data_IF_869768226731
#
_entry.id   IF_869768226731
#
_cell.length_a   1.000
_cell.length_b   1.000
_cell.length_c   1.000
_cell.angle_alpha   90.00
_cell.angle_beta   90.00
_cell.angle_gamma   90.00
#
_symmetry.space_group_name_H-M   'P 1'
#
loop_
_entity.id
_entity.type
_entity.pdbx_description
1 polymer ?
#
# COMPACT_ATOMS: atom_id res chain seq x y z
N UNK A 1 7.08 -32.92 12.23
CA UNK A 1 7.13 -31.77 10.93
C UNK A 1 8.53 -31.16 11.41
N UNK A 2 9.24 -31.52 10.53
CA UNK A 2 10.72 -30.81 10.43
C UNK A 2 10.84 -29.24 10.73
N UNK A 3 11.15 -28.64 11.55
CA UNK A 3 11.42 -27.04 11.50
C UNK A 3 12.92 -26.81 10.86
N UNK A 4 12.58 -25.73 9.96
CA UNK A 4 13.76 -25.31 8.62
C UNK A 4 14.14 -23.76 9.24
N UNK A 5 13.26 -23.03 10.00
CA UNK A 5 13.63 -21.70 9.78
C UNK A 5 13.63 -21.17 11.61
N UNK A 6 15.04 -21.44 12.32
CA UNK A 6 15.20 -21.68 13.80
C UNK A 6 14.98 -20.25 13.73
N UNK A 7 14.45 -19.42 14.72
CA UNK A 7 14.58 -18.20 15.62
C UNK A 7 15.16 -18.61 16.91
N UNK A 8 16.88 -17.61 16.96
CA UNK A 8 17.17 -17.44 17.80
C UNK A 8 17.61 -15.91 17.94
N UNK A 9 17.02 -15.35 19.37
CA UNK A 9 17.07 -14.33 19.12
C UNK A 9 18.15 -13.90 20.36
N UNK A 10 18.88 -12.01 20.26
CA UNK A 10 19.62 -11.82 20.84
C UNK A 10 18.92 -11.17 22.06
N UNK A 11 19.52 -10.67 23.05
CA UNK A 11 19.50 -10.46 24.39
C UNK A 11 18.83 -8.96 23.92
N UNK A 12 19.51 -8.44 23.40
CA UNK A 12 18.91 -6.69 22.80
C UNK A 12 17.63 -6.92 21.82
N UNK A 13 17.80 -7.72 20.90
CA UNK A 13 16.25 -8.00 20.07
C UNK A 13 15.69 -8.72 21.29
N UNK A 14 15.46 -9.53 21.95
CA UNK A 14 14.16 -10.16 22.92
C UNK A 14 13.87 -8.82 23.46
N UNK A 15 14.85 -8.17 24.03
CA UNK A 15 14.34 -7.03 25.26
C UNK A 15 13.49 -5.86 24.36
N UNK A 16 14.02 -5.43 23.19
CA UNK A 16 13.23 -4.98 22.20
C UNK A 16 11.72 -5.42 21.90
N UNK A 17 11.55 -7.02 21.78
CA UNK A 17 10.23 -7.43 21.60
C UNK A 17 9.13 -7.43 22.86
N UNK A 18 9.65 -7.09 23.86
CA UNK A 18 9.61 -7.13 25.00
C UNK A 18 8.69 -5.86 25.34
N UNK A 19 9.20 -4.82 24.77
CA UNK A 19 9.29 -3.30 24.79
C UNK A 19 7.90 -3.46 23.47
N UNK A 20 8.43 -4.06 22.46
CA UNK A 20 7.20 -3.81 21.75
C UNK A 20 5.76 -4.28 22.14
N UNK A 21 5.33 -5.45 22.81
CA UNK A 21 4.87 -6.32 23.30
C UNK A 21 3.99 -5.58 24.70
N UNK A 22 5.04 -4.72 25.60
CA UNK A 22 4.12 -3.88 26.57
C UNK A 22 3.70 -2.75 26.68
N UNK A 23 4.63 -1.90 25.32
CA UNK A 23 4.14 -0.76 25.44
C UNK A 23 2.92 -0.24 24.61
N UNK A 24 2.48 -1.00 24.33
CA UNK A 24 0.70 -0.80 23.86
C UNK A 24 0.90 0.29 22.52
N UNK A 25 1.86 0.92 22.19
CA UNK A 25 1.44 1.83 21.14
C UNK A 25 1.90 1.41 20.18
N UNK A 26 2.28 0.20 19.36
CA UNK A 26 2.15 -0.62 18.30
C UNK A 26 1.25 -0.85 18.13
N UNK A 27 0.94 -1.39 16.44
CA UNK A 27 0.26 -1.93 15.79
C UNK A 27 0.08 -3.40 16.05
N UNK A 28 -1.50 -3.74 15.87
CA UNK A 28 -2.02 -5.14 16.28
C UNK A 28 -1.40 -6.19 15.62
N UNK A 29 -0.13 -5.79 14.72
CA UNK A 29 0.07 -7.02 13.65
C UNK A 29 1.78 -6.93 14.30
N UNK A 30 2.46 -5.63 14.51
CA UNK A 30 3.92 -5.71 15.12
C UNK A 30 4.01 -6.44 16.64
N UNK A 31 2.87 -6.37 17.45
CA UNK A 31 2.33 -7.06 18.81
C UNK A 31 2.61 -8.54 18.38
N UNK A 32 1.26 -8.66 17.58
CA UNK A 32 1.53 -10.41 17.71
C UNK A 32 2.54 -10.81 16.66
N UNK A 33 2.93 -10.45 15.86
CA UNK A 33 4.54 -10.80 15.68
C UNK A 33 5.69 -10.89 16.25
N UNK A 34 5.64 -9.74 17.41
CA UNK A 34 7.07 -9.88 18.21
C UNK A 34 6.38 -11.17 19.31
N UNK A 35 4.85 -11.18 19.62
CA UNK A 35 4.87 -12.36 20.55
C UNK A 35 4.89 -13.70 19.75
N UNK A 36 5.12 -13.89 18.65
CA UNK A 36 4.72 -14.86 17.93
C UNK A 36 6.76 -15.16 18.20
N UNK A 37 7.01 -14.24 17.84
CA UNK A 37 8.82 -14.34 18.22
C UNK A 37 9.86 -14.74 19.35
N UNK A 38 9.06 -13.77 20.29
CA UNK A 38 9.44 -14.22 21.76
C UNK A 38 8.97 -15.70 21.90
N UNK A 39 7.83 -16.47 21.81
CA UNK A 39 7.37 -17.80 22.11
C UNK A 39 8.10 -18.88 21.51
N UNK A 40 8.29 -18.72 19.86
CA UNK A 40 9.04 -19.46 19.00
C UNK A 40 10.94 -19.48 19.32
N UNK A 41 11.37 -18.06 19.81
CA UNK A 41 12.63 -18.60 20.43
C UNK A 41 12.82 -19.18 20.76
N UNK A 42 14.12 -20.28 20.24
CA UNK A 42 14.75 -21.08 20.70
C UNK A 42 16.89 -20.94 21.34
N UNK A 43 16.73 -19.63 21.49
CA UNK A 43 17.77 -18.80 21.91
C UNK A 43 17.91 -19.32 23.66
N UNK A 44 19.17 -18.93 24.01
CA UNK A 44 19.26 -18.77 25.46
C UNK A 44 17.78 -18.82 26.77
N UNK A 45 17.47 -17.93 26.55
CA UNK A 45 16.31 -17.25 27.01
C UNK A 45 14.70 -17.49 26.27
N UNK A 46 14.76 -17.93 25.51
CA UNK A 46 13.30 -18.58 24.62
C UNK A 46 12.66 -19.82 25.34
N UNK A 47 11.44 -19.32 24.89
CA UNK A 47 10.18 -20.62 25.23
C UNK A 47 10.56 -21.61 24.17
N UNK A 48 11.19 -21.81 23.11
CA UNK A 48 11.40 -22.78 22.31
C UNK A 48 9.93 -23.67 21.85
N UNK A 49 8.99 -23.05 22.12
CA UNK A 49 7.72 -23.64 21.53
C UNK A 49 7.38 -24.25 20.30
N UNK A 50 6.60 -25.22 20.13
CA UNK A 50 5.89 -25.39 18.95
C UNK A 50 4.95 -24.58 18.09
N UNK A 51 5.42 -24.71 16.77
CA UNK A 51 4.56 -23.84 16.17
C UNK A 51 2.89 -23.85 16.32
N UNK A 52 2.96 -24.60 16.83
CA UNK A 52 1.02 -25.46 16.99
C UNK A 52 0.58 -24.48 18.51
N UNK A 53 1.17 -24.94 19.43
CA UNK A 53 1.24 -23.57 20.50
C UNK A 53 1.17 -22.47 20.78
N UNK A 54 2.10 -22.18 19.92
CA UNK A 54 2.15 -20.34 20.00
C UNK A 54 1.17 -20.26 18.89
N UNK A 55 0.48 -21.14 18.09
CA UNK A 55 -0.81 -20.48 17.30
C UNK A 55 -2.10 -20.50 17.79
N UNK A 56 -2.33 -21.23 19.07
CA UNK A 56 -3.22 -21.20 20.59
C UNK A 56 -2.98 -19.98 20.92
N UNK A 57 -1.65 -19.81 21.61
CA UNK A 57 -1.53 -19.02 22.80
C UNK A 57 -1.98 -17.50 22.19
N UNK A 58 -1.42 -17.45 20.35
CA UNK A 58 -1.63 -16.19 20.08
C UNK A 58 -2.49 -16.20 19.01
N UNK A 59 -3.53 -16.97 19.11
CA UNK A 59 -5.22 -17.10 18.50
C UNK A 59 -4.60 -16.44 16.96
N UNK A 60 -3.90 -17.10 15.91
CA UNK A 60 -3.42 -17.53 14.72
C UNK A 60 -3.37 -19.00 14.07
N UNK A 61 -2.80 -18.85 12.89
CA UNK A 61 -2.63 -20.23 12.34
C UNK A 61 -0.92 -20.39 12.42
N UNK A 62 -1.34 -21.66 12.65
CA UNK A 62 0.44 -22.82 12.46
C UNK A 62 0.84 -22.06 11.09
N UNK A 63 0.44 -21.73 10.13
CA UNK A 63 0.81 -21.04 8.59
C UNK A 63 1.01 -19.69 8.93
N UNK A 64 1.10 -19.08 9.72
CA UNK A 64 1.22 -17.38 10.08
C UNK A 64 2.48 -17.91 11.30
N UNK A 65 2.58 -18.45 11.85
CA UNK A 65 3.50 -18.95 12.74
C UNK A 65 4.89 -19.03 11.89
N UNK A 66 4.49 -19.96 11.35
CA UNK A 66 5.63 -20.79 9.89
C UNK A 66 6.30 -19.86 9.67
N UNK A 67 5.32 -18.58 8.86
CA UNK A 67 5.75 -17.92 7.61
C UNK A 67 6.38 -16.69 8.22
N UNK A 68 6.18 -16.02 9.93
CA UNK A 68 6.94 -15.22 10.95
C UNK A 68 8.32 -15.76 11.41
N UNK A 69 8.39 -17.10 11.42
CA UNK A 69 10.24 -17.49 11.60
C UNK A 69 10.28 -17.41 10.37
N UNK A 70 9.85 -17.75 9.05
CA UNK A 70 10.65 -17.85 7.55
C UNK A 70 11.42 -16.33 7.43
N UNK A 71 10.04 -15.35 7.22
CA UNK A 71 10.51 -13.90 7.46
C UNK A 71 11.51 -13.44 8.26
N UNK A 72 11.56 -13.78 9.83
CA UNK A 72 12.72 -13.35 10.34
C UNK A 72 13.79 -13.68 10.13
N UNK A 73 14.03 -15.44 9.99
CA UNK A 73 15.28 -16.12 9.68
C UNK A 73 15.74 -15.09 8.20
N UNK A 74 14.84 -14.74 7.48
CA UNK A 74 15.54 -14.81 5.57
C UNK A 74 15.63 -13.40 5.44
N UNK A 75 14.93 -12.44 6.14
CA UNK A 75 14.16 -10.48 5.60
C UNK A 75 14.98 -10.18 6.57
N UNK A 76 15.11 -11.01 8.16
CA UNK A 76 15.21 -9.92 9.42
C UNK A 76 14.43 -9.58 10.62
N UNK A 77 14.71 -8.90 11.83
CA UNK A 77 13.92 -9.13 12.83
C UNK A 77 12.49 -7.96 12.18
N UNK A 78 12.97 -6.82 11.43
CA UNK A 78 12.56 -5.70 11.35
C UNK A 78 11.82 -5.60 10.47
N UNK A 79 12.17 -7.03 9.36
CA UNK A 79 10.94 -7.26 8.53
C UNK A 79 10.10 -8.05 8.57
N UNK A 80 10.14 -8.87 10.00
CA UNK A 80 8.81 -9.67 10.01
C UNK A 80 7.97 -8.90 11.10
N UNK A 81 8.24 -7.87 11.66
CA UNK A 81 7.86 -6.74 12.44
C UNK A 81 7.21 -5.71 11.22
N UNK A 82 6.97 -5.45 10.24
CA UNK A 82 6.60 -4.82 9.77
C UNK A 82 5.44 -5.40 8.50
N UNK A 83 4.43 -4.77 8.21
CA UNK A 83 3.64 -5.34 7.49
C UNK A 83 4.58 -5.08 5.75
N UNK A 84 4.20 -6.58 4.96
CA UNK A 84 5.19 -5.76 3.36
C UNK A 84 3.99 -4.65 3.05
N UNK A 85 4.70 -3.77 2.11
CA UNK A 85 4.11 -2.53 1.61
C UNK A 85 3.55 -3.47 0.28
N UNK A 86 2.22 -3.62 0.09
CA UNK A 86 1.48 -3.47 -0.61
C UNK A 86 2.43 -2.72 -2.14
N UNK A 87 3.20 -3.41 -3.24
CA UNK A 87 3.75 -2.53 -4.02
C UNK A 87 2.48 -2.51 -4.96
N UNK A 88 1.46 -1.93 -5.05
CA UNK A 88 -0.05 -1.40 -6.11
C UNK A 88 0.66 -0.47 -6.60
N UNK A 89 2.23 -0.67 -7.73
CA UNK A 89 2.68 0.11 -9.06
C UNK A 89 1.38 -0.31 -9.73
N UNK A 90 -0.02 0.45 -9.83
CA UNK A 90 -0.95 0.72 -10.92
C UNK A 90 0.29 1.51 -11.88
N UNK A 91 0.23 0.86 -12.75
CA UNK A 91 1.34 1.64 -13.71
C UNK A 91 0.58 2.44 -14.08
N UNK A 92 0.85 3.93 -14.09
CA UNK A 92 0.21 5.02 -14.22
C UNK A 92 -0.45 5.14 -15.43
N UNK A 93 -1.30 5.22 -16.07
CA UNK A 93 -2.37 5.51 -17.09
C UNK A 93 -1.72 6.77 -18.54
N UNK A 94 -0.98 7.51 -17.32
CA UNK A 94 -0.45 8.96 -17.58
C UNK A 94 1.05 8.94 -17.35
N UNK A 95 2.03 8.68 -18.49
CA UNK A 95 3.64 9.06 -17.82
C UNK A 95 3.46 11.22 -17.57
N UNK A 96 4.78 11.42 -17.27
CA UNK A 96 5.32 12.46 -17.17
C UNK A 96 4.61 13.09 -18.11
N UNK A 97 5.05 12.60 -18.94
CA UNK A 97 4.43 13.70 -20.59
C UNK A 97 3.58 13.43 -20.89
N UNK A 98 2.12 12.79 -20.56
CA UNK A 98 0.72 12.97 -20.74
C UNK A 98 0.38 14.13 -19.69
N UNK A 99 1.18 13.84 -18.56
CA UNK A 99 0.68 14.48 -17.31
C UNK A 99 0.49 16.17 -18.01
N UNK A 100 1.67 16.39 -18.37
CA UNK A 100 1.87 17.44 -19.13
C UNK A 100 1.24 18.01 -20.11
N UNK A 101 0.77 17.41 -21.07
CA UNK A 101 0.07 17.43 -22.34
C UNK A 101 -1.33 17.14 -21.52
N UNK A 102 -1.46 16.89 -20.36
CA UNK A 102 -2.72 17.68 -20.18
C UNK A 102 -3.04 18.91 -19.64
N UNK A 103 -2.04 18.83 -18.57
CA UNK A 103 -2.07 20.52 -18.55
C UNK A 103 -2.03 21.93 -19.44
N UNK A 104 -1.14 21.28 -20.45
CA UNK A 104 -1.16 22.33 -21.43
C UNK A 104 -2.88 22.17 -22.09
N UNK A 105 -3.50 21.31 -22.22
CA UNK A 105 -4.53 21.20 -22.96
C UNK A 105 -5.83 21.85 -22.15
N UNK A 106 -5.86 22.00 -20.30
CA UNK A 106 -6.24 22.45 -19.72
C UNK A 106 -6.47 24.00 -19.88
N UNK A 107 -5.03 24.54 -19.64
CA UNK A 107 -5.34 26.00 -19.67
C UNK A 107 -5.10 26.26 -21.16
N UNK A 108 -5.56 25.98 -22.60
CA UNK A 108 -5.64 26.34 -23.76
C UNK A 108 -7.39 26.31 -23.74
N UNK A 109 -7.55 27.30 -25.23
CA UNK A 109 -8.92 27.79 -25.41
C UNK A 109 -9.55 26.40 -25.17
N UNK A 110 -11.14 26.33 -24.84
CA UNK A 110 -12.02 25.26 -24.91
C UNK A 110 -12.26 24.94 -26.29
N UNK A 111 -13.10 24.14 -26.91
CA UNK A 111 -13.53 23.95 -27.93
C UNK A 111 -14.76 24.28 -28.61
N UNK A 112 -15.18 25.24 -29.45
CA UNK A 112 -16.26 25.94 -30.10
C UNK A 112 -17.77 25.58 -29.46
N UNK A 113 -18.47 26.30 -28.98
CA UNK A 113 -20.03 26.11 -28.51
C UNK A 113 -19.60 25.86 -26.66
N UNK A 114 -18.10 25.68 -26.05
CA UNK A 114 -18.17 25.56 -24.96
C UNK A 114 -17.23 26.60 -24.26
N UNK A 115 -17.62 27.44 -22.99
CA UNK A 115 -17.18 28.33 -21.93
C UNK A 115 -16.07 27.85 -21.41
N UNK A 116 -15.68 26.37 -21.02
CA UNK A 116 -14.36 25.79 -20.45
C UNK A 116 -14.58 24.15 -20.86
N UNK A 117 -13.20 23.86 -20.20
CA UNK A 117 -12.77 22.32 -20.14
C UNK A 117 -13.59 21.99 -19.42
N UNK A 118 -14.34 20.07 -20.09
CA UNK A 118 -15.00 19.35 -18.83
C UNK A 118 -13.76 18.39 -18.80
N UNK A 119 -13.90 17.40 -17.59
CA UNK A 119 -13.14 16.43 -17.35
C UNK A 119 -12.89 15.39 -18.42
N UNK A 120 -14.30 15.39 -19.20
CA UNK A 120 -15.12 14.35 -20.31
C UNK A 120 -14.06 14.57 -21.37
N UNK A 121 -13.99 16.02 -21.90
CA UNK A 121 -13.50 16.11 -22.95
C UNK A 121 -11.94 16.38 -23.01
N UNK A 122 -11.23 16.36 -21.79
CA UNK A 122 -10.20 16.72 -21.37
C UNK A 122 -9.27 15.04 -21.42
N UNK A 123 -9.82 13.90 -21.07
CA UNK A 123 -10.07 12.28 -21.37
C UNK A 123 -10.13 12.19 -22.60
N UNK A 124 -11.33 12.96 -23.68
CA UNK A 124 -11.63 11.96 -24.53
C UNK A 124 -10.27 12.99 -25.52
N UNK A 125 -9.93 14.32 -25.45
CA UNK A 125 -9.22 14.69 -26.67
C UNK A 125 -7.14 14.50 -26.41
N UNK A 126 -7.16 13.84 -25.14
CA UNK A 126 -5.94 13.13 -24.76
C UNK A 126 -6.33 11.61 -25.48
N UNK A 127 -6.95 11.21 -26.09
CA UNK A 127 -7.26 9.72 -26.76
C UNK A 127 -7.45 10.27 -28.48
N UNK A 128 -7.63 11.21 -28.54
CA UNK A 128 -7.67 11.61 -29.87
C UNK A 128 -6.44 12.35 -30.01
N UNK A 129 -5.59 12.86 -29.35
CA UNK A 129 -4.44 13.46 -29.78
C UNK A 129 -3.25 11.75 -29.79
N UNK A 130 -3.54 11.13 -29.22
CA UNK A 130 -2.35 9.65 -29.02
C UNK A 130 -1.76 9.59 -27.97
N UNK A 131 -1.87 10.57 -26.75
CA UNK A 131 -1.62 10.17 -25.08
C UNK A 131 -1.54 9.04 -25.25
N UNK A 132 -3.16 8.30 -24.89
CA UNK A 132 -3.30 7.10 -23.88
C UNK A 132 -4.07 6.80 -25.22
N UNK A 133 -4.09 5.50 -25.06
CA UNK A 133 -5.41 4.55 -25.31
C UNK A 133 -6.83 4.73 -24.77
N UNK A 134 -6.77 4.46 -23.37
CA UNK A 134 -7.50 5.30 -22.69
C UNK A 134 -7.70 5.57 -21.50
N UNK A 135 -8.69 6.36 -20.88
CA UNK A 135 -8.60 6.91 -19.76
C UNK A 135 -9.92 7.36 -18.86
N UNK A 136 -9.64 7.43 -17.61
CA UNK A 136 -10.68 7.41 -16.76
C UNK A 136 -10.96 8.91 -16.81
N UNK A 137 -12.09 9.36 -16.27
CA UNK A 137 -11.98 10.78 -15.98
C UNK A 137 -11.48 10.81 -14.00
N UNK A 138 -11.62 10.05 -13.79
CA UNK A 138 -10.50 9.82 -12.51
C UNK A 138 -9.79 10.02 -12.29
N UNK A 139 -9.03 9.34 -13.25
CA UNK A 139 -7.42 9.91 -13.78
C UNK A 139 -6.69 11.06 -14.08
N UNK A 140 -8.05 11.71 -14.97
CA UNK A 140 -7.80 13.06 -15.43
C UNK A 140 -7.96 13.74 -14.26
N UNK A 141 -9.24 13.85 -13.37
CA UNK A 141 -9.26 14.91 -11.82
C UNK A 141 -8.03 14.41 -11.10
N UNK A 142 -7.39 13.73 -10.93
CA UNK A 142 -6.42 13.25 -9.52
C UNK A 142 -4.97 14.01 -10.32
N UNK A 143 -4.74 14.14 -12.11
CA UNK A 143 -4.11 14.27 -12.02
C UNK A 143 -3.87 15.92 -12.18
N UNK A 144 -5.32 16.61 -12.60
CA UNK A 144 -5.52 18.21 -12.36
C UNK A 144 -5.37 18.80 -10.94
N UNK A 145 -5.89 17.86 -9.70
CA UNK A 145 -5.93 17.94 -8.65
C UNK A 145 -4.48 18.01 -7.89
N UNK A 146 -4.35 17.10 -8.06
CA UNK A 146 -2.72 17.25 -7.96
C UNK A 146 -1.79 18.10 -8.23
N UNK A 147 -2.00 18.90 -9.26
CA UNK A 147 -1.12 19.64 -9.96
C UNK A 147 -1.89 21.66 -9.56
N UNK A 148 -2.77 21.35 -8.99
CA UNK A 148 -4.00 22.14 -8.53
C UNK A 148 -4.96 22.85 -9.27
N UNK A 149 -5.06 22.71 -10.19
CA UNK A 149 -6.00 22.92 -11.23
C UNK A 149 -7.11 22.72 -10.89
N UNK A 150 -7.75 21.42 -10.03
CA UNK A 150 -8.56 20.85 -10.21
C UNK A 150 -9.76 21.15 -9.62
N UNK A 151 -9.96 22.64 -9.02
CA UNK A 151 -10.57 23.57 -8.62
C UNK A 151 -11.45 24.76 -9.45
N UNK A 152 -10.57 25.19 -10.47
CA UNK A 152 -10.34 26.85 -10.93
C UNK A 152 -11.15 26.69 -11.96
N UNK A 153 -11.36 25.73 -12.76
CA UNK A 153 -11.47 25.80 -14.03
C UNK A 153 -12.45 24.83 -14.75
N UNK A 154 -13.25 24.20 -14.05
CA UNK A 154 -13.56 22.43 -14.50
C UNK A 154 -15.21 22.51 -14.18
N UNK A 155 -16.44 22.83 -15.34
CA UNK A 155 -17.38 22.09 -14.58
C UNK A 155 -17.86 20.85 -14.73
N UNK A 156 -18.34 20.62 -13.33
CA UNK A 156 -18.84 19.22 -13.10
C UNK A 156 -20.46 19.37 -14.19
N UNK A 157 -20.09 17.84 -15.40
CA UNK A 157 -20.99 17.62 -15.79
C UNK A 157 -22.45 17.21 -15.27
N UNK A 158 -23.08 18.20 -14.38
CA UNK A 158 -24.36 17.25 -13.98
C UNK A 158 -25.04 15.59 -14.97
N UNK A 159 -25.31 15.05 -14.30
CA UNK A 159 -26.17 13.94 -14.84
C UNK A 159 -27.49 14.86 -15.73
N UNK A 160 -27.50 14.71 -16.87
CA UNK A 160 -28.53 14.91 -17.77
C UNK A 160 -29.21 13.97 -17.90
N UNK A 161 -29.92 12.97 -17.29
CA UNK A 161 -30.77 11.99 -17.44
C UNK A 161 -32.17 12.20 -18.41
N UNK A 162 -31.78 12.38 -19.52
CA UNK A 162 -32.70 12.34 -20.72
C UNK A 162 -34.08 10.75 -20.20
N UNK A 163 -34.85 11.49 -19.80
CA UNK A 163 -36.37 10.81 -20.43
C UNK A 163 -37.25 12.13 -19.69
#
# INVERSE_FOLDING_TARGET
MKKWYIVRLSAQERERLEGLVNQGRETAYCRRHARILLLVDEGKYGHALIDREVAELVGCTRRTVEQVRERCVREGLQAALERRSRSRERSRVLDRGGETRLVNLACSEPPEGYSRWTLRMLGDRLVELGVVESISIETVRQVLNTIGLGKTHLMHSGRGNGA
#
